data_IF_068147810231
#
_entry.id   IF_068147810231
#
_cell.length_a   1.000
_cell.length_b   1.000
_cell.length_c   1.000
_cell.angle_alpha   90.00
_cell.angle_beta   90.00
_cell.angle_gamma   90.00
#
_symmetry.space_group_name_H-M   'P 1'
#
loop_
_entity.id
_entity.type
_entity.pdbx_description
1 polymer ?
#
# COMPACT_ATOMS: atom_id res chain seq x y z
N UNK A 1 6.50 -21.75 -21.63
CA UNK A 1 6.72 -20.09 -20.73
C UNK A 1 5.61 -20.11 -20.00
N UNK A 2 5.11 -20.30 -18.61
CA UNK A 2 4.02 -20.49 -17.85
C UNK A 2 3.44 -18.54 -17.86
N UNK A 3 1.72 -18.94 -18.23
CA UNK A 3 1.11 -17.21 -17.80
C UNK A 3 1.49 -16.87 -16.56
N UNK A 4 1.97 -15.71 -16.90
CA UNK A 4 2.11 -15.08 -15.33
C UNK A 4 0.78 -14.25 -14.80
N UNK A 5 0.25 -14.66 -13.63
CA UNK A 5 -1.23 -14.55 -13.18
C UNK A 5 -1.46 -12.58 -12.96
N UNK A 6 -2.53 -12.39 -12.53
CA UNK A 6 -2.68 -11.12 -12.38
C UNK A 6 -2.21 -10.60 -11.26
N UNK A 7 -1.05 -9.62 -11.20
CA UNK A 7 -0.48 -8.76 -9.68
C UNK A 7 -1.32 -7.62 -9.43
N UNK A 8 -1.42 -7.70 -7.82
CA UNK A 8 -1.84 -6.85 -7.24
C UNK A 8 -1.54 -5.64 -7.19
N UNK A 9 -2.29 -4.55 -7.47
CA UNK A 9 -1.78 -2.79 -7.34
C UNK A 9 -2.41 -2.31 -6.57
N UNK A 10 -1.88 -1.89 -5.84
CA UNK A 10 -2.06 -0.14 -4.52
C UNK A 10 -2.26 0.81 -5.14
N UNK A 11 -2.58 2.01 -4.42
CA UNK A 11 -2.91 3.39 -4.73
C UNK A 11 -2.74 3.93 -3.60
N UNK A 12 -1.78 5.15 -3.38
CA UNK A 12 -1.33 5.23 -2.18
C UNK A 12 -0.53 7.15 -2.41
N UNK A 13 -0.69 7.95 -1.74
CA UNK A 13 0.39 8.84 -1.07
C UNK A 13 2.14 9.02 -0.93
N UNK A 14 2.54 9.50 -1.65
CA UNK A 14 4.15 9.40 -1.41
C UNK A 14 4.31 10.81 -0.15
N UNK A 15 5.30 9.11 0.66
CA UNK A 15 5.63 10.42 1.83
C UNK A 15 6.79 10.85 1.92
N UNK A 16 7.67 10.29 1.10
CA UNK A 16 9.28 10.72 1.46
C UNK A 16 9.96 9.90 0.06
N UNK A 17 10.97 10.91 -0.67
CA UNK A 17 11.63 10.78 -2.28
C UNK A 17 13.30 10.74 -1.65
N UNK A 18 13.23 10.77 -0.79
CA UNK A 18 15.21 10.56 -0.04
C UNK A 18 16.04 9.57 -0.29
N UNK A 19 15.50 8.53 -0.82
CA UNK A 19 16.34 7.52 -1.08
C UNK A 19 16.73 7.60 -2.51
N UNK A 20 17.60 6.66 -2.87
CA UNK A 20 18.17 6.68 -4.05
C UNK A 20 17.56 5.77 -4.74
N UNK A 21 16.56 5.89 -6.18
CA UNK A 21 15.96 5.17 -6.77
C UNK A 21 14.97 4.57 -6.17
N UNK A 22 14.28 4.68 -4.53
CA UNK A 22 13.32 4.33 -4.30
C UNK A 22 12.21 5.36 -3.65
N UNK A 23 11.25 5.18 -3.19
CA UNK A 23 10.04 6.07 -2.76
C UNK A 23 9.39 5.51 -1.62
N UNK A 24 8.95 6.23 -0.62
CA UNK A 24 7.91 5.62 0.51
C UNK A 24 7.08 6.09 0.29
N UNK A 25 5.69 4.99 -0.26
CA UNK A 25 4.43 5.20 -0.43
C UNK A 25 3.56 4.75 0.90
N UNK A 26 2.60 5.75 1.20
CA UNK A 26 1.76 5.09 2.49
C UNK A 26 0.30 4.78 1.85
N UNK A 27 0.28 3.60 1.84
CA UNK A 27 -1.52 2.59 1.21
C UNK A 27 -2.40 3.13 2.48
N UNK A 28 -3.28 4.03 2.34
CA UNK A 28 -4.53 4.05 2.97
C UNK A 28 -5.34 3.00 2.67
N UNK A 29 -6.12 1.65 4.15
CA UNK A 29 -6.99 1.21 3.51
C UNK A 29 -8.26 1.47 4.60
N UNK A 30 -10.12 1.07 4.74
CA UNK A 30 -10.34 1.00 5.38
C UNK A 30 -10.91 -0.56 5.66
N UNK A 31 -10.85 -1.05 6.95
CA UNK A 31 -11.01 -2.16 7.57
C UNK A 31 -11.86 -1.78 8.54
N UNK A 32 -12.75 -3.36 8.26
CA UNK A 32 -13.71 -3.26 9.58
C UNK A 32 -13.10 -4.04 10.78
N UNK A 33 -13.26 -3.11 11.90
CA UNK A 33 -12.86 -3.83 13.09
C UNK A 33 -13.57 -5.39 13.28
N UNK A 34 -12.69 -6.25 13.86
CA UNK A 34 -13.58 -7.55 13.76
C UNK A 34 -15.17 -7.49 15.15
N UNK A 35 -14.45 -7.36 15.93
CA UNK A 35 -15.53 -6.95 17.47
C UNK A 35 -16.95 -5.63 17.13
N UNK A 36 -16.00 -4.78 17.10
CA UNK A 36 -16.89 -3.26 17.16
C UNK A 36 -17.55 -3.25 15.77
N UNK A 37 -17.09 -3.87 14.56
CA UNK A 37 -17.53 -3.63 13.29
C UNK A 37 -17.92 -2.52 12.86
N UNK A 38 -17.34 -1.22 13.57
CA UNK A 38 -17.22 -0.20 13.13
C UNK A 38 -15.49 0.09 11.84
N UNK A 39 -15.50 0.56 10.68
CA UNK A 39 -14.60 0.91 9.87
C UNK A 39 -13.22 2.27 10.41
N UNK A 40 -12.33 1.62 10.52
CA UNK A 40 -11.00 2.01 11.05
C UNK A 40 -10.03 2.10 9.49
N UNK A 41 -9.74 3.45 9.87
CA UNK A 41 -8.55 3.20 8.17
C UNK A 41 -6.84 2.95 9.04
N UNK A 42 -6.53 2.11 8.33
CA UNK A 42 -5.12 1.26 8.89
C UNK A 42 -4.26 1.83 7.17
N UNK A 43 -3.34 2.25 8.02
CA UNK A 43 -2.24 2.78 6.87
C UNK A 43 -1.15 1.64 6.69
N UNK A 44 -0.33 1.45 5.76
CA UNK A 44 0.75 0.63 5.86
C UNK A 44 2.30 1.53 4.68
N UNK A 45 3.23 1.46 5.05
CA UNK A 45 4.13 1.74 4.13
C UNK A 45 4.82 0.87 3.25
N UNK A 46 4.71 1.24 1.87
CA UNK A 46 5.57 0.60 1.32
C UNK A 46 6.95 1.41 0.38
N UNK A 47 8.04 0.94 0.41
CA UNK A 47 8.68 1.12 -0.41
C UNK A 47 8.48 0.36 -2.07
N UNK A 48 8.38 1.68 -2.85
CA UNK A 48 8.34 1.38 -4.40
C UNK A 48 9.74 1.96 -5.43
N UNK A 49 9.91 0.96 -6.15
CA UNK A 49 11.41 1.46 -6.89
C UNK A 49 10.77 2.42 -8.27
N UNK A 50 12.01 3.92 -8.07
CA UNK A 50 11.84 4.82 -9.06
C UNK A 50 12.83 5.01 -9.83
#
# INVERSE_FOLDING_TARGET
MAERGLRRKLFGTVISDSMEKTVVVLVERLSKHRVYRKFVRRRAKYMAHD
#
